data_IF_937207501240
#
_entry.id   IF_937207501240
#
_cell.length_a   1.000
_cell.length_b   1.000
_cell.length_c   1.000
_cell.angle_alpha   90.00
_cell.angle_beta   90.00
_cell.angle_gamma   90.00
#
_symmetry.space_group_name_H-M   'P 1'
#
loop_
_entity.id
_entity.type
_entity.pdbx_description
1 polymer ?
#
# COMPACT_ATOMS: atom_id res chain seq x y z
N UNK A 1 14.82 21.06 19.88
CA UNK A 1 14.59 19.31 20.03
C UNK A 1 14.36 18.25 19.09
N UNK A 2 14.80 17.47 18.57
CA UNK A 2 14.69 16.32 17.45
C UNK A 2 14.42 15.49 18.48
N UNK A 3 13.91 14.73 18.28
CA UNK A 3 12.66 13.84 19.03
C UNK A 3 12.43 12.67 17.76
N UNK A 4 13.50 11.64 17.71
CA UNK A 4 12.23 10.56 17.30
C UNK A 4 11.07 10.08 17.69
N UNK A 5 9.96 9.87 16.41
CA UNK A 5 9.25 9.33 16.34
C UNK A 5 9.24 7.98 16.54
N UNK A 6 8.08 7.24 17.12
CA UNK A 6 7.66 5.75 16.93
C UNK A 6 6.50 5.49 16.38
N UNK A 7 6.00 5.03 15.12
CA UNK A 7 5.02 5.35 14.75
C UNK A 7 4.60 3.39 14.79
N UNK A 8 3.43 3.11 15.54
CA UNK A 8 2.81 1.46 15.72
C UNK A 8 1.58 1.41 14.67
N UNK A 9 2.04 0.70 14.00
CA UNK A 9 0.20 0.43 13.00
C UNK A 9 0.13 -1.17 13.47
N UNK A 10 -1.30 -1.19 14.20
CA UNK A 10 -1.69 -2.19 14.24
C UNK A 10 -3.04 -2.54 13.44
N UNK A 11 -3.62 -3.57 12.75
CA UNK A 11 -4.89 -4.33 11.99
C UNK A 11 -5.14 -4.94 13.61
N UNK A 12 -6.40 -4.84 13.85
CA UNK A 12 -7.51 -5.68 14.77
C UNK A 12 -8.81 -5.36 13.83
N UNK A 13 -9.38 -6.97 13.67
CA UNK A 13 -10.11 -7.19 12.95
C UNK A 13 -10.66 -6.02 11.58
N UNK A 14 -11.52 -4.96 11.43
CA UNK A 14 -11.90 -4.65 10.47
C UNK A 14 -11.22 -2.59 11.13
N UNK A 15 -10.43 -2.71 12.12
CA UNK A 15 -10.35 -1.67 12.54
C UNK A 15 -8.65 -1.47 12.55
N UNK A 16 -8.15 -0.44 12.15
CA UNK A 16 -6.57 0.20 12.25
C UNK A 16 -6.58 1.32 13.32
N UNK A 17 -5.38 0.85 13.97
CA UNK A 17 -4.69 1.57 15.29
C UNK A 17 -3.87 2.19 14.53
N UNK A 18 -3.16 3.39 15.04
CA UNK A 18 -2.00 4.00 14.81
C UNK A 18 -1.82 4.49 16.25
N UNK A 19 -0.03 4.18 16.82
CA UNK A 19 0.23 5.07 17.88
C UNK A 19 1.29 6.01 17.49
N UNK A 20 1.42 7.14 17.25
CA UNK A 20 2.65 7.73 17.65
C UNK A 20 3.26 8.03 19.07
N UNK A 21 4.41 7.41 19.42
CA UNK A 21 5.13 8.02 20.78
C UNK A 21 6.59 8.47 20.27
N UNK A 22 6.89 9.58 21.09
CA UNK A 22 8.25 10.72 21.16
C UNK A 22 8.24 10.71 22.64
N UNK A 23 9.45 11.42 22.44
CA UNK A 23 10.05 12.18 23.68
C UNK A 23 9.94 11.30 25.23
N UNK A 24 10.00 11.54 26.10
CA UNK A 24 10.14 11.06 27.35
C UNK A 24 8.17 10.54 27.68
N UNK A 25 7.28 9.32 26.87
CA UNK A 25 6.12 9.08 27.05
C UNK A 25 5.04 9.97 26.97
N UNK A 26 5.79 10.70 25.35
CA UNK A 26 4.50 11.53 24.77
C UNK A 26 4.03 10.45 23.93
N UNK A 27 2.45 10.20 23.42
CA UNK A 27 1.54 9.35 22.72
C UNK A 27 0.44 10.04 21.99
N UNK A 28 0.33 9.43 20.57
CA UNK A 28 -1.07 9.77 20.11
C UNK A 28 -1.52 8.44 19.82
N UNK A 29 -2.86 8.55 19.78
CA UNK A 29 -3.37 7.07 19.61
C UNK A 29 -4.69 7.39 18.30
N UNK A 30 -4.86 7.01 17.64
CA UNK A 30 -5.46 7.27 16.24
C UNK A 30 -6.36 5.62 15.80
N UNK A 31 -7.51 6.00 15.96
CA UNK A 31 -8.18 4.26 15.40
C UNK A 31 -9.49 5.19 14.20
N UNK A 32 -9.06 3.92 13.66
CA UNK A 32 -10.23 4.11 12.30
C UNK A 32 -10.23 3.19 11.18
N UNK A 33 -11.48 2.82 10.70
CA UNK A 33 -11.77 1.68 9.74
C UNK A 33 -10.87 1.50 9.21
N UNK A 34 -10.45 -0.22 8.69
CA UNK A 34 -9.00 -0.49 7.64
C UNK A 34 -10.34 -0.34 6.49
N UNK A 35 -9.76 -0.17 5.49
CA UNK A 35 -10.51 -0.14 4.15
C UNK A 35 -10.31 -1.18 3.16
N UNK A 36 -11.38 -2.19 3.44
CA UNK A 36 -11.57 -3.74 2.49
C UNK A 36 -11.60 -3.57 1.16
N UNK A 37 -11.55 -2.66 1.05
CA UNK A 37 -11.14 -2.47 -0.48
C UNK A 37 -9.78 -2.70 -1.08
N UNK A 38 -8.94 -2.08 0.30
CA UNK A 38 -7.52 -2.04 -0.22
C UNK A 38 -6.83 -3.48 -0.03
N UNK A 39 -7.35 -4.56 0.62
CA UNK A 39 -6.91 -5.75 0.67
C UNK A 39 -7.42 -6.56 -0.79
N UNK A 40 -8.44 -6.02 -1.23
CA UNK A 40 -8.83 -6.63 -2.87
C UNK A 40 -8.10 -6.24 -3.84
N UNK A 41 -7.44 -4.76 -3.64
CA UNK A 41 -6.34 -4.06 -4.71
C UNK A 41 -5.44 -4.65 -4.12
N UNK A 42 -4.88 -4.98 -3.18
CA UNK A 42 -3.15 -5.92 -3.37
C UNK A 42 -3.78 -6.71 -3.93
N UNK A 43 -4.67 -7.98 -3.58
CA UNK A 43 -4.72 -8.95 -3.84
C UNK A 43 -4.90 -9.19 -5.19
N UNK A 44 -5.63 -8.29 -6.03
CA UNK A 44 -5.56 -8.09 -7.41
C UNK A 44 -4.29 -7.86 -8.24
N UNK A 45 -3.80 -6.98 -7.68
CA UNK A 45 -2.06 -6.12 -7.91
C UNK A 45 -1.36 -7.47 -7.90
N UNK A 46 -1.10 -8.17 -6.86
CA UNK A 46 -0.36 -8.90 -6.73
C UNK A 46 -0.76 -10.61 -7.37
N UNK A 47 -1.61 -10.42 -8.03
CA UNK A 47 -2.27 -11.49 -9.30
C UNK A 47 -1.04 -11.19 -10.23
N UNK A 48 -1.89 -10.01 -11.11
CA UNK A 48 -1.26 -9.35 -11.96
C UNK A 48 0.07 -9.49 -12.21
N UNK A 49 1.01 -8.91 -10.71
CA UNK A 49 1.84 -9.44 -10.88
C UNK A 49 2.97 -10.63 -11.09
N UNK A 50 1.83 -11.46 -10.52
CA UNK A 50 2.77 -12.34 -10.64
C UNK A 50 2.39 -13.30 -11.95
N UNK A 51 1.17 -12.77 -12.85
CA UNK A 51 1.06 -13.41 -13.98
C UNK A 51 1.91 -12.58 -14.82
N UNK A 52 2.40 -11.38 -14.64
CA UNK A 52 3.52 -10.57 -16.07
C UNK A 52 4.29 -11.52 -15.83
N UNK A 53 5.37 -11.84 -14.53
CA UNK A 53 6.39 -12.17 -14.35
C UNK A 53 6.57 -14.04 -15.12
N UNK A 54 5.14 -14.54 -14.47
CA UNK A 54 5.32 -15.84 -14.77
C UNK A 54 4.68 -15.77 -16.41
N UNK A 55 4.45 -15.04 -17.47
CA UNK A 55 4.49 -15.15 -18.68
C UNK A 55 6.16 -14.55 -19.12
N UNK A 56 7.12 -13.60 -18.71
CA UNK A 56 7.93 -13.04 -18.87
C UNK A 56 9.01 -14.09 -19.08
N UNK A 57 8.62 -15.06 -18.43
CA UNK A 57 9.62 -16.51 -17.91
C UNK A 57 9.35 -17.68 -19.05
N UNK A 58 7.93 -17.36 -18.91
CA UNK A 58 7.13 -18.90 -20.48
C UNK A 58 7.62 -18.05 -21.45
N UNK A 59 7.78 -16.82 -21.78
CA UNK A 59 8.16 -16.54 -23.10
C UNK A 59 9.73 -16.89 -23.40
N UNK A 60 10.57 -16.90 -22.43
CA UNK A 60 11.56 -17.73 -22.87
C UNK A 60 11.57 -19.57 -23.59
N UNK A 61 10.97 -19.98 -23.17
CA UNK A 61 10.40 -21.66 -23.10
C UNK A 61 9.08 -22.03 -24.65
N UNK A 62 8.91 -21.02 -24.88
CA UNK A 62 7.42 -21.07 -26.10
C UNK A 62 7.89 -20.16 -27.40
N UNK A 63 9.45 -20.80 -27.83
CA UNK A 63 9.53 -20.93 -28.98
C UNK A 63 9.54 -22.10 -29.69
N UNK A 64 8.11 -22.39 -29.39
CA UNK A 64 7.56 -23.53 -29.83
C UNK A 64 5.92 -23.14 -30.32
N UNK A 65 5.28 -23.70 -31.56
CA UNK A 65 4.51 -22.47 -31.81
C UNK A 65 2.91 -22.91 -31.14
N UNK A 66 1.81 -21.70 -30.72
CA UNK A 66 0.87 -22.07 -30.44
C UNK A 66 -0.01 -20.77 -31.28
N UNK A 67 -0.81 -21.23 -32.52
CA UNK A 67 -1.97 -19.45 -32.84
C UNK A 67 -3.12 -19.87 -31.90
N UNK A 68 -3.12 -18.42 -31.11
CA UNK A 68 -4.30 -18.32 -30.23
C UNK A 68 -4.34 -17.15 -29.57
N UNK A 69 -5.14 -16.26 -29.27
CA UNK A 69 -5.59 -15.35 -28.26
C UNK A 69 -4.51 -13.78 -29.15
N UNK A 70 -5.02 -12.31 -28.47
CA UNK A 70 -3.86 -11.98 -29.06
C UNK A 70 -3.14 -11.61 -27.37
N UNK A 71 -2.13 -11.19 -27.64
CA UNK A 71 -1.38 -10.80 -25.91
C UNK A 71 -1.91 -10.06 -25.20
N UNK A 72 -2.75 -10.65 -23.81
CA UNK A 72 -3.41 -9.99 -22.91
C UNK A 72 -1.71 -9.03 -22.88
N UNK A 73 -2.13 -7.42 -22.58
CA UNK A 73 -0.81 -6.63 -22.06
C UNK A 73 -0.68 -6.25 -20.94
N UNK A 74 0.00 -7.57 -20.09
CA UNK A 74 0.01 -7.89 -18.54
C UNK A 74 0.91 -6.62 -18.29
N UNK A 75 1.72 -5.73 -18.44
CA UNK A 75 2.45 -4.37 -18.17
C UNK A 75 1.34 -2.85 -17.91
N UNK A 76 0.74 -3.38 -18.97
CA UNK A 76 -0.43 -2.26 -18.85
C UNK A 76 -1.32 -2.58 -17.59
N UNK A 77 -1.86 -3.82 -17.67
CA UNK A 77 -2.60 -4.21 -16.72
C UNK A 77 -1.82 -4.09 -15.14
N UNK A 78 -0.74 -4.28 -14.92
CA UNK A 78 0.40 -4.30 -13.63
C UNK A 78 0.33 -2.59 -13.20
N UNK A 79 0.88 -1.72 -14.36
CA UNK A 79 1.01 -0.54 -13.88
C UNK A 79 -0.72 0.09 -13.71
N UNK A 80 -1.86 -0.03 -14.09
CA UNK A 80 -3.00 0.12 -13.79
C UNK A 80 -3.30 -0.18 -12.15
N UNK A 81 -3.70 -1.56 -12.03
CA UNK A 81 -3.68 -2.14 -10.42
C UNK A 81 -2.49 -1.56 -9.66
N UNK A 82 -1.44 -1.51 -9.78
CA UNK A 82 -0.75 -0.83 -8.95
C UNK A 82 -0.82 0.85 -9.32
N UNK A 83 -1.33 1.59 -9.86
CA UNK A 83 -1.87 2.96 -9.64
C UNK A 83 -2.99 2.90 -8.40
N UNK A 84 -3.59 2.21 -8.96
CA UNK A 84 -5.04 2.22 -8.31
C UNK A 84 -5.03 1.48 -6.53
N UNK A 85 -4.33 0.50 -6.23
CA UNK A 85 -3.88 0.32 -5.20
C UNK A 85 -3.32 1.49 -4.70
N UNK A 86 -2.27 2.17 -5.11
CA UNK A 86 -1.50 3.50 -4.17
C UNK A 86 -2.30 4.78 -4.48
N UNK A 87 -2.96 4.97 -5.19
CA UNK A 87 -4.03 6.05 -5.29
C UNK A 87 -5.09 5.97 -3.69
N UNK A 88 -5.81 4.61 -3.66
CA UNK A 88 -6.18 4.06 -2.24
C UNK A 88 -5.67 4.28 -1.14
N UNK A 89 -4.80 3.70 -1.28
CA UNK A 89 -3.78 3.28 -0.07
C UNK A 89 -3.33 4.46 0.59
N UNK A 90 -2.91 5.63 -0.40
CA UNK A 90 -2.48 7.07 -0.11
C UNK A 90 -3.72 8.15 0.00
N UNK A 91 -4.65 7.73 -0.15
CA UNK A 91 -6.16 8.78 -0.07
C UNK A 91 -6.59 7.88 1.57
N UNK A 92 -6.58 6.86 1.48
CA UNK A 92 -6.77 6.27 3.44
C UNK A 92 -5.67 7.18 4.18
N UNK A 93 -4.51 7.29 3.86
CA UNK A 93 -3.19 7.33 5.12
C UNK A 93 -3.45 9.03 4.98
N UNK A 94 -4.04 9.82 3.90
CA UNK A 94 -4.57 11.18 3.63
C UNK A 94 -6.10 11.76 4.78
N UNK A 95 -6.69 10.35 5.45
CA UNK A 95 -8.31 10.88 5.87
C UNK A 95 -7.85 11.52 7.18
N UNK A 96 -9.17 12.27 7.69
CA UNK A 96 -8.79 13.08 8.61
C UNK A 96 -8.74 12.97 9.86
N UNK A 97 -8.55 11.33 9.89
CA UNK A 97 -8.86 10.90 11.40
C UNK A 97 -6.92 11.35 11.79
N UNK A 98 -6.01 10.48 10.48
CA UNK A 98 -4.61 10.53 10.31
C UNK A 98 -4.37 12.25 10.33
N UNK A 99 -5.49 13.35 10.65
CA UNK A 99 -4.58 14.61 10.44
C UNK A 99 -3.47 14.84 11.75
N UNK A 100 -3.81 14.40 12.84
CA UNK A 100 -2.76 14.99 14.13
C UNK A 100 -1.57 14.53 13.86
N UNK A 101 -1.80 13.09 13.36
CA UNK A 101 -0.54 12.28 13.46
C UNK A 101 0.32 12.62 12.57
N UNK A 102 -0.40 13.25 11.39
CA UNK A 102 0.40 13.51 10.46
C UNK A 102 1.33 15.06 10.14
N UNK A 103 0.46 16.13 11.41
CA UNK A 103 0.80 17.33 11.66
C UNK A 103 2.30 16.98 12.83
N UNK A 104 1.76 15.81 13.21
CA UNK A 104 2.93 15.91 14.91
C UNK A 104 4.36 15.85 14.08
N UNK A 105 4.04 14.66 13.18
CA UNK A 105 5.69 14.08 12.45
C UNK A 105 5.66 15.63 11.82
N UNK A 106 5.21 16.03 11.06
CA UNK A 106 5.84 17.36 10.33
C UNK A 106 6.22 18.17 11.01
N UNK A 107 5.80 18.67 11.91
CA UNK A 107 5.99 19.49 13.03
C UNK A 107 7.42 19.50 13.60
N UNK A 108 7.63 18.41 13.92
CA UNK A 108 8.80 17.57 14.79
C UNK A 108 10.05 17.02 13.96
N UNK A 109 9.76 17.07 12.46
CA UNK A 109 10.57 16.76 11.64
C UNK A 109 11.53 17.70 11.03
N UNK A 110 11.50 19.08 11.67
CA UNK A 110 12.16 20.31 10.94
C UNK A 110 13.28 21.09 11.86
N UNK A 111 13.90 20.37 11.64
CA UNK A 111 15.67 20.58 12.65
C UNK A 111 16.28 19.63 12.22
#
# INVERSE_FOLDING_TARGET
MNYTFYLKVQRVENTCIFELSWGKGQQLTVTLPYPENLSTLYQEWSSVYLSFYKQALRGRVAKTGSLGVPPIDWHAKLVQAEATLLYEFHQWLRSAQLFEIRSRIARGGVG
#
